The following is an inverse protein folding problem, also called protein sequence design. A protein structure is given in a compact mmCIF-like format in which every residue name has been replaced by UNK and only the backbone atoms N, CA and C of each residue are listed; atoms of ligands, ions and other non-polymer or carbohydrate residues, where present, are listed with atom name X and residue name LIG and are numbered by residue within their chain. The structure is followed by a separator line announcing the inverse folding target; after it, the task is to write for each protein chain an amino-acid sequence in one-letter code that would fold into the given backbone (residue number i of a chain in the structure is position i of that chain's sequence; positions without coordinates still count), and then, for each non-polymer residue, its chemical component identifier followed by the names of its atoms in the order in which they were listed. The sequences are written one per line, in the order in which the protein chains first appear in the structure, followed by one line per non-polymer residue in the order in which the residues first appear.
data_IF_135716087303
#
_entry.id   IF_135716087303
#
_cell.length_a   1.000
_cell.length_b   1.000
_cell.length_c   1.000
_cell.angle_alpha   90.00
_cell.angle_beta   90.00
_cell.angle_gamma   90.00
#
_symmetry.space_group_name_H-M   'P 1'
#
loop_
_entity.id
_entity.type
_entity.pdbx_description
1 polymer ?
#
# COMPACT_ATOMS: atom_id res chain seq x y z
N UNK A 1 24.71 -0.11 -36.49
CA UNK A 1 24.13 0.22 -35.28
C UNK A 1 23.54 -1.44 -34.95
N UNK A 2 23.80 -2.19 -34.25
CA UNK A 2 23.52 -3.73 -33.76
C UNK A 2 22.07 -3.54 -33.26
N UNK A 3 21.00 -4.43 -34.19
CA UNK A 3 19.67 -4.40 -33.99
C UNK A 3 19.45 -4.65 -32.34
N UNK A 4 19.07 -3.43 -31.58
CA UNK A 4 18.16 -3.86 -30.14
C UNK A 4 17.78 -5.03 -29.84
N UNK A 5 18.15 -6.58 -29.14
CA UNK A 5 17.55 -7.83 -29.24
C UNK A 5 16.48 -6.88 -28.19
N UNK A 6 15.28 -6.84 -28.10
CA UNK A 6 14.29 -6.61 -27.31
C UNK A 6 14.26 -8.01 -26.96
N UNK A 7 14.78 -8.17 -25.24
CA UNK A 7 14.24 -9.47 -24.73
C UNK A 7 13.38 -9.38 -23.50
N UNK A 8 12.03 -9.74 -24.07
CA UNK A 8 11.50 -9.38 -23.01
C UNK A 8 11.70 -10.29 -21.38
N UNK A 9 12.19 -11.01 -21.17
CA UNK A 9 12.37 -11.71 -20.07
C UNK A 9 13.63 -10.44 -19.71
N UNK A 10 14.49 -10.30 -19.98
CA UNK A 10 15.40 -9.29 -19.68
C UNK A 10 14.92 -8.23 -18.98
N UNK A 11 14.31 -7.72 -19.56
CA UNK A 11 13.76 -6.11 -19.65
C UNK A 11 12.50 -6.71 -18.25
N UNK A 12 11.69 -7.94 -18.30
CA UNK A 12 10.95 -8.15 -17.00
C UNK A 12 11.34 -8.07 -15.46
N UNK A 13 12.92 -8.93 -15.46
CA UNK A 13 13.96 -9.00 -14.80
C UNK A 13 14.06 -7.59 -14.21
N UNK A 14 14.75 -6.26 -15.00
CA UNK A 14 15.33 -5.16 -14.58
C UNK A 14 14.02 -4.66 -14.37
N UNK A 15 12.92 -4.38 -14.54
CA UNK A 15 11.49 -3.63 -14.24
C UNK A 15 11.77 -4.17 -12.79
N UNK A 16 11.34 -5.66 -12.78
CA UNK A 16 10.74 -6.14 -11.60
C UNK A 16 12.35 -5.42 -10.20
N UNK A 17 13.33 -5.40 -9.99
CA UNK A 17 14.89 -4.98 -9.42
C UNK A 17 14.72 -3.26 -9.52
N UNK A 18 13.71 -3.10 -10.53
CA UNK A 18 13.66 -1.13 -10.61
C UNK A 18 12.28 -1.04 -9.37
N UNK A 19 11.35 -1.74 -9.46
CA UNK A 19 10.47 -1.72 -8.79
C UNK A 19 10.29 -1.48 -7.24
N UNK A 20 11.41 -2.69 -7.19
CA UNK A 20 11.90 -3.07 -5.57
C UNK A 20 12.39 -1.71 -5.48
N UNK A 21 13.21 -0.99 -5.74
CA UNK A 21 13.76 0.32 -5.39
C UNK A 21 13.21 1.24 -5.11
N UNK A 22 12.40 1.67 -6.15
CA UNK A 22 11.30 2.87 -6.86
C UNK A 22 10.17 2.65 -5.94
N UNK A 23 9.25 1.61 -5.40
CA UNK A 23 8.44 2.18 -4.03
C UNK A 23 8.64 2.19 -3.28
N UNK A 24 9.70 2.70 -2.55
CA UNK A 24 9.99 3.21 -0.78
C UNK A 24 10.16 4.63 -1.51
N UNK A 25 10.65 5.10 -1.99
CA UNK A 25 10.96 6.08 -2.25
C UNK A 25 9.70 7.22 -2.74
N UNK A 26 8.95 6.35 -3.38
CA UNK A 26 7.62 6.68 -3.96
C UNK A 26 6.34 6.99 -3.44
N UNK A 27 6.42 6.19 -2.69
CA UNK A 27 5.60 5.79 -1.16
C UNK A 27 5.73 7.10 -0.39
N UNK A 28 7.02 6.93 -0.07
CA UNK A 28 7.49 8.09 1.32
C UNK A 28 6.87 9.78 0.69
N UNK A 29 6.72 9.91 -0.70
CA UNK A 29 6.40 10.96 -1.18
C UNK A 29 5.28 11.62 -1.30
N UNK A 30 4.16 9.93 -1.08
CA UNK A 30 2.88 10.34 -1.20
C UNK A 30 2.89 10.22 0.15
N UNK A 31 3.19 9.86 0.70
CA UNK A 31 3.14 10.09 2.76
C UNK A 31 3.26 11.09 3.24
N UNK A 32 4.87 11.76 2.56
CA UNK A 32 5.08 12.92 2.87
C UNK A 32 3.95 14.76 2.40
N UNK A 33 3.16 14.10 1.40
CA UNK A 33 2.74 15.04 0.90
C UNK A 33 1.15 15.17 1.84
N UNK A 34 0.51 14.14 2.40
CA UNK A 34 -0.45 14.04 3.29
C UNK A 34 -0.12 14.25 4.21
N UNK A 35 0.97 13.95 4.86
CA UNK A 35 1.34 13.84 6.25
C UNK A 35 2.13 15.46 6.56
N UNK A 36 1.48 16.60 5.93
CA UNK A 36 2.80 17.78 5.60
C UNK A 36 4.17 18.02 5.93
N UNK A 37 4.65 17.40 5.06
CA UNK A 37 6.04 17.49 4.74
C UNK A 37 6.96 16.15 4.99
N UNK A 38 6.84 15.25 6.42
CA UNK A 38 7.39 14.19 7.07
C UNK A 38 6.63 13.03 6.92
N UNK A 39 7.19 12.21 7.15
CA UNK A 39 6.59 10.47 7.18
C UNK A 39 5.76 10.72 8.61
N UNK A 40 5.10 11.05 9.36
CA UNK A 40 4.66 10.87 10.89
C UNK A 40 3.25 10.85 10.81
N UNK A 41 2.61 9.74 11.38
CA UNK A 41 1.36 9.51 11.23
C UNK A 41 0.35 10.23 12.58
N UNK A 42 1.19 10.99 13.23
CA UNK A 42 0.84 12.10 14.16
C UNK A 42 0.61 13.12 13.41
N UNK A 43 1.24 13.70 12.65
CA UNK A 43 0.35 14.77 11.70
C UNK A 43 -0.82 14.66 11.20
N UNK A 44 -1.97 13.50 11.08
CA UNK A 44 -2.76 13.41 11.01
C UNK A 44 -3.80 13.89 11.90
N UNK A 45 -4.57 14.86 12.13
CA UNK A 45 -5.14 15.62 12.63
C UNK A 45 -6.38 15.27 13.16
N UNK A 46 -7.23 14.45 12.04
CA UNK A 46 -8.71 13.96 12.05
C UNK A 46 -8.26 12.85 12.87
N UNK A 47 -6.99 11.85 12.49
CA UNK A 47 -7.16 10.87 13.32
C UNK A 47 -6.92 10.70 15.06
N UNK A 48 -6.40 11.91 15.09
CA UNK A 48 -6.59 12.13 16.37
C UNK A 48 -7.26 12.29 17.40
N UNK A 49 -8.27 12.77 16.82
CA UNK A 49 -10.23 11.91 17.71
C UNK A 49 -9.73 11.10 17.98
N UNK A 50 -9.29 9.72 17.26
CA UNK A 50 -9.32 8.50 18.41
C UNK A 50 -8.36 8.39 19.35
N UNK A 51 -8.54 7.59 20.37
CA UNK A 51 -8.19 7.23 21.63
C UNK A 51 -6.32 6.66 20.84
N UNK A 52 -5.66 6.77 21.44
CA UNK A 52 -4.12 6.48 21.57
C UNK A 52 -4.34 4.60 21.55
N UNK A 53 -4.49 4.57 22.39
CA UNK A 53 -4.53 3.05 22.41
C UNK A 53 -5.57 2.40 21.98
N UNK A 54 -6.09 2.64 20.92
CA UNK A 54 -7.21 1.92 20.23
C UNK A 54 -6.97 1.23 19.17
N UNK A 55 -7.14 -0.38 19.29
CA UNK A 55 -7.18 -1.09 17.87
C UNK A 55 -8.36 -1.02 17.22
N UNK A 56 -7.76 -1.47 15.67
CA UNK A 56 -9.10 -1.62 14.76
C UNK A 56 -8.78 -2.83 14.31
N UNK A 57 -9.90 -3.20 13.53
CA UNK A 57 -9.91 -4.26 12.85
C UNK A 57 -10.22 -3.78 11.03
N UNK A 58 -9.93 -3.50 9.82
CA UNK A 58 -10.62 -2.90 8.37
C UNK A 58 -10.33 -4.08 7.09
N UNK A 59 -11.56 -3.95 6.71
CA UNK A 59 -11.59 -4.89 5.31
C UNK A 59 -11.89 -3.89 3.98
N UNK A 60 -10.85 -3.96 3.54
CA UNK A 60 -11.03 -3.29 2.22
C UNK A 60 -11.72 -3.90 1.08
N UNK A 61 -12.47 -3.29 0.11
CA UNK A 61 -13.48 -4.66 -0.85
C UNK A 61 -13.15 -3.70 -1.74
N UNK A 62 -13.11 -4.56 -3.10
CA UNK A 62 -13.87 -3.59 -4.40
C UNK A 62 -15.03 -3.66 -4.68
N UNK A 63 -15.04 -2.16 -5.31
CA UNK A 63 -16.83 -2.37 -5.75
C UNK A 63 -17.43 -2.78 -7.21
N UNK A 64 -16.24 -2.73 -8.46
CA UNK A 64 -16.33 -3.04 -9.65
C UNK A 64 -15.49 -4.52 -9.72
N UNK A 65 -15.53 -4.66 -10.80
CA UNK A 65 -14.88 -5.74 -11.21
C UNK A 65 -13.46 -5.37 -11.87
N UNK A 66 -12.35 -6.40 -11.70
CA UNK A 66 -10.94 -5.95 -12.56
C UNK A 66 -10.16 -6.67 -12.24
N UNK A 67 -8.86 -6.29 -12.53
CA UNK A 67 -7.69 -7.34 -11.34
C UNK A 67 -6.75 -6.44 -10.62
N UNK A 68 -6.57 -6.78 -10.14
CA UNK A 68 -6.13 -6.64 -8.78
C UNK A 68 -4.71 -6.57 -8.98
N UNK A 69 -4.28 -5.20 -7.97
CA UNK A 69 -2.67 -5.16 -8.33
C UNK A 69 -2.25 -4.06 -7.76
N UNK A 70 -1.21 -3.94 -6.80
CA UNK A 70 -0.47 -2.68 -5.85
C UNK A 70 -0.24 -3.86 -4.19
N UNK A 71 -0.28 -4.94 -4.17
CA UNK A 71 0.04 -5.36 -2.72
C UNK A 71 1.14 -5.12 -2.30
N UNK A 72 3.06 -4.64 -3.02
CA UNK A 72 3.47 -4.72 -2.40
C UNK A 72 3.62 -2.43 -1.89
N UNK A 73 2.93 -2.06 -2.64
CA UNK A 73 2.67 -0.25 -2.52
C UNK A 73 2.16 -0.06 -0.80
N UNK A 74 1.14 -1.57 -0.98
CA UNK A 74 -0.04 -1.07 0.09
C UNK A 74 0.99 -2.02 1.75
N UNK A 75 1.67 -2.87 1.55
CA UNK A 75 2.67 -3.22 2.02
C UNK A 75 3.55 -2.00 3.11
N UNK A 76 4.50 -1.09 2.22
CA UNK A 76 5.29 -0.55 2.39
C UNK A 76 4.43 1.05 3.28
N UNK A 77 3.52 1.06 2.95
CA UNK A 77 2.77 2.41 3.15
C UNK A 77 2.37 1.77 4.85
N UNK A 78 2.37 0.79 5.13
CA UNK A 78 2.02 0.24 6.52
C UNK A 78 3.52 0.44 7.32
N UNK A 79 4.47 -0.48 6.89
CA UNK A 79 5.61 -0.68 6.91
C UNK A 79 6.32 1.07 7.12
N UNK A 80 6.06 1.87 6.80
CA UNK A 80 6.75 3.43 6.91
C UNK A 80 5.73 3.99 7.72
N UNK A 81 4.53 3.67 8.24
CA UNK A 81 3.90 4.27 8.91
C UNK A 81 3.80 4.00 10.43
N UNK A 82 3.79 2.59 10.87
CA UNK A 82 3.69 2.00 11.58
C UNK A 82 4.66 0.78 11.99
N UNK A 83 5.92 0.30 10.89
CA UNK A 83 6.60 -0.91 10.78
C UNK A 83 5.70 -2.43 10.97
N UNK A 84 6.04 -2.77 11.79
CA UNK A 84 5.14 -4.19 12.77
C UNK A 84 4.65 -4.09 13.72
N UNK A 85 3.41 -3.04 13.70
CA UNK A 85 1.96 -2.93 14.69
C UNK A 85 1.07 -3.34 13.65
N UNK A 86 1.37 -3.16 12.69
CA UNK A 86 0.13 -3.45 11.25
C UNK A 86 0.07 -5.09 10.73
N UNK A 87 -0.83 -5.79 10.76
CA UNK A 87 -0.87 -7.00 10.35
C UNK A 87 -2.02 -6.78 9.12
N UNK A 88 -1.41 -7.55 8.25
CA UNK A 88 -2.39 -7.50 6.61
C UNK A 88 -2.32 -8.76 5.91
N UNK A 89 -4.29 -9.31 6.33
CA UNK A 89 -4.31 -10.45 5.51
C UNK A 89 -4.45 -10.24 4.65
N UNK A 90 -3.93 -10.92 3.35
CA UNK A 90 -4.24 -10.95 1.97
C UNK A 90 -5.38 -11.93 1.59
N UNK A 91 -6.16 -11.35 0.69
CA UNK A 91 -7.14 -12.71 0.39
C UNK A 91 -7.10 -12.86 -1.52
N UNK A 92 -6.34 -11.71 -2.07
CA UNK A 92 -5.87 -11.68 -3.53
C UNK A 92 -4.07 -11.53 -3.48
N UNK A 93 -3.70 -12.05 -4.99
CA UNK A 93 -2.36 -11.42 -5.66
C UNK A 93 -2.66 -10.64 -6.50
N UNK A 94 -1.68 -10.09 -6.75
CA UNK A 94 -1.07 -9.21 -7.63
C UNK A 94 -1.08 -9.74 -9.48
N UNK A 95 -2.20 -9.60 -9.42
CA UNK A 95 -2.27 -10.26 -11.30
C UNK A 95 -4.04 -11.08 -11.56
N UNK A 96 -4.55 -11.24 -10.38
CA UNK A 96 -5.89 -12.02 -9.81
C UNK A 96 -7.23 -11.10 -10.46
N UNK A 97 -8.06 -12.12 -10.72
CA UNK A 97 -9.34 -11.26 -11.37
C UNK A 97 -10.09 -11.26 -10.03
N UNK A 98 -10.84 -9.88 -9.82
CA UNK A 98 -11.64 -9.72 -8.96
C UNK A 98 -13.07 -9.15 -9.20
N UNK A 99 -13.92 -9.74 -8.67
CA UNK A 99 -15.47 -9.42 -8.99
C UNK A 99 -16.06 -8.39 -7.73
N UNK A 100 -16.72 -7.16 -8.25
CA UNK A 100 -17.15 -6.51 -7.02
C UNK A 100 -18.20 -6.62 -5.72
N UNK A 101 -17.95 -6.23 -4.65
CA UNK A 101 -17.72 -6.59 -3.58
C UNK A 101 -16.89 -7.69 -2.95
N UNK A 102 -16.21 -7.74 -3.59
CA UNK A 102 -15.17 -8.79 -3.01
C UNK A 102 -14.18 -8.26 -2.05
N UNK A 103 -13.94 -8.79 -0.95
CA UNK A 103 -12.50 -8.54 -0.03
C UNK A 103 -11.52 -8.73 -0.74
N UNK A 104 -10.54 -7.64 -0.48
CA UNK A 104 -8.95 -8.18 -0.89
C UNK A 104 -8.07 -8.63 0.32
N UNK A 105 -8.07 -7.35 0.67
CA UNK A 105 -7.39 -7.94 2.46
C UNK A 105 -8.06 -7.23 3.70
N UNK A 106 -7.57 -7.31 4.63
CA UNK A 106 -7.78 -7.03 5.79
C UNK A 106 -6.48 -6.88 6.33
N UNK A 107 -6.83 -5.65 7.60
CA UNK A 107 -5.70 -4.97 8.18
C UNK A 107 -6.06 -4.66 9.51
N UNK A 108 -5.45 -5.11 11.03
CA UNK A 108 -5.56 -5.28 11.94
C UNK A 108 -4.29 -4.52 12.48
N UNK A 109 -4.32 -2.96 13.14
CA UNK A 109 -3.49 -2.36 14.23
C UNK A 109 -4.03 -1.02 15.06
N UNK A 110 -3.43 -0.35 15.28
CA UNK A 110 -3.00 0.62 15.90
C UNK A 110 -4.78 1.71 15.44
N UNK A 111 -5.81 2.08 15.24
CA UNK A 111 -6.89 2.96 14.68
C UNK A 111 -6.52 4.13 13.94
N UNK A 112 -5.37 4.71 14.58
CA UNK A 112 -5.16 6.41 13.77
C UNK A 112 -4.26 5.39 12.71
N UNK A 113 -3.26 4.75 12.97
CA UNK A 113 -2.52 4.23 11.93
C UNK A 113 -4.01 3.60 10.61
N UNK A 114 -4.58 2.87 11.47
CA UNK A 114 -5.48 2.37 10.09
C UNK A 114 -6.26 3.44 9.40
N UNK A 115 -6.45 4.65 10.32
CA UNK A 115 -7.51 6.06 9.13
C UNK A 115 -6.23 6.45 8.77
N UNK A 116 -5.04 7.19 8.78
CA UNK A 116 -4.04 7.46 8.09
C UNK A 116 -3.77 6.72 6.90
N UNK A 117 -3.38 5.42 6.87
CA UNK A 117 -2.85 4.85 5.60
C UNK A 117 -4.38 4.28 5.14
N UNK A 118 -5.34 4.55 4.63
CA UNK A 118 -6.39 4.05 4.18
C UNK A 118 -6.50 4.77 3.10
N UNK A 119 -6.20 6.40 2.74
CA UNK A 119 -6.11 7.33 1.90
C UNK A 119 -5.05 7.06 0.91
N UNK A 120 -3.67 5.98 1.47
CA UNK A 120 -3.28 5.81 0.41
C UNK A 120 -3.25 3.81 -0.11
N UNK A 121 -4.24 3.44 0.22
CA UNK A 121 -4.69 1.85 -0.12
C UNK A 121 -6.00 1.84 -1.18
N UNK A 122 -6.50 3.29 -1.52
CA UNK A 122 -7.84 3.47 -2.61
C UNK A 122 -7.55 3.04 -3.86
#
# INVERSE_FOLDING_TARGET
MPPRRYNPDTRRDELLERINLDIPGAVAQALREDLGGTVDANNDITAKLLPENSRSHATVITRENGVFCGKRWVEEVFIQLAGDDVTIIWHVDDGDVINANQSLFELEGPSRVLLTGRTHCA
#
